data_IF_088219945518
#
_entry.id   IF_088219945518
#
_cell.length_a   1.000
_cell.length_b   1.000
_cell.length_c   1.000
_cell.angle_alpha   90.00
_cell.angle_beta   90.00
_cell.angle_gamma   90.00
#
_symmetry.space_group_name_H-M   'P 1'
#
loop_
_entity.id
_entity.type
_entity.pdbx_description
1 polymer ?
2 polymer ?
3 non-polymer ?
4 non-polymer ?
5 non-polymer ?
6 water ?
#
# COMPACT_ATOMS: atom_id res chain seq x y z
N UNK A 1 16.09 -28.75 0.78
CA UNK A 1 15.61 -28.25 -0.54
C UNK A 1 16.44 -27.01 -0.94
N UNK A 2 15.93 -26.17 -1.84
CA UNK A 2 16.74 -25.25 -2.67
C UNK A 2 17.04 -23.94 -1.93
N UNK A 3 16.31 -23.58 -0.87
CA UNK A 3 16.56 -22.30 -0.14
C UNK A 3 17.95 -22.34 0.51
N UNK A 4 18.16 -23.28 1.43
CA UNK A 4 19.38 -23.39 2.28
C UNK A 4 20.62 -23.54 1.38
N UNK A 5 20.44 -24.09 0.17
CA UNK A 5 21.56 -24.48 -0.74
C UNK A 5 21.80 -23.38 -1.79
N UNK A 6 20.81 -22.54 -2.11
CA UNK A 6 20.95 -21.43 -3.09
C UNK A 6 21.16 -20.09 -2.38
N UNK A 7 20.66 -19.93 -1.16
CA UNK A 7 20.70 -18.66 -0.38
C UNK A 7 21.54 -18.84 0.90
N UNK A 8 22.41 -17.86 1.17
CA UNK A 8 23.19 -17.75 2.42
C UNK A 8 22.52 -16.71 3.34
N UNK A 9 22.10 -17.13 4.53
CA UNK A 9 21.41 -16.27 5.52
C UNK A 9 22.42 -15.39 6.25
N UNK A 10 22.08 -14.12 6.46
CA UNK A 10 22.83 -13.16 7.33
C UNK A 10 21.88 -12.63 8.40
N UNK A 11 22.08 -11.40 8.87
CA UNK A 11 21.51 -10.88 10.14
C UNK A 11 20.00 -10.64 10.01
N UNK A 12 19.29 -10.68 11.15
CA UNK A 12 17.85 -10.39 11.28
C UNK A 12 17.61 -8.90 11.02
N UNK A 13 16.65 -8.57 10.16
CA UNK A 13 16.26 -7.19 9.80
C UNK A 13 14.97 -6.81 10.54
N UNK A 14 14.08 -7.78 10.78
CA UNK A 14 12.82 -7.58 11.53
C UNK A 14 12.13 -8.90 11.81
N UNK A 15 11.02 -8.84 12.54
CA UNK A 15 10.19 -10.03 12.91
C UNK A 15 8.72 -9.61 12.99
N UNK A 16 7.83 -10.55 12.66
CA UNK A 16 6.38 -10.47 12.92
C UNK A 16 5.93 -11.65 13.77
N UNK A 17 4.62 -11.82 13.94
CA UNK A 17 3.99 -12.86 14.79
C UNK A 17 4.52 -14.24 14.41
N UNK A 18 4.53 -14.56 13.12
CA UNK A 18 4.81 -15.93 12.59
C UNK A 18 5.92 -15.88 11.52
N UNK A 19 6.75 -14.83 11.52
CA UNK A 19 7.83 -14.64 10.52
C UNK A 19 9.07 -13.96 11.15
N UNK A 20 10.24 -14.29 10.61
CA UNK A 20 11.52 -13.55 10.81
C UNK A 20 12.05 -13.21 9.41
N UNK A 21 12.45 -11.97 9.18
CA UNK A 21 13.08 -11.55 7.89
C UNK A 21 14.56 -11.25 8.16
N UNK A 22 15.43 -11.92 7.39
CA UNK A 22 16.90 -11.79 7.46
C UNK A 22 17.42 -11.34 6.09
N UNK A 23 18.49 -10.54 6.08
CA UNK A 23 19.26 -10.27 4.84
C UNK A 23 19.83 -11.62 4.38
N UNK A 24 19.78 -11.90 3.09
CA UNK A 24 20.37 -13.13 2.49
C UNK A 24 21.08 -12.75 1.18
N UNK A 25 21.95 -13.65 0.71
CA UNK A 25 22.68 -13.52 -0.59
C UNK A 25 22.35 -14.78 -1.42
N UNK A 26 21.86 -14.58 -2.64
CA UNK A 26 21.80 -15.65 -3.66
C UNK A 26 23.25 -15.96 -4.06
N UNK A 27 23.80 -17.06 -3.54
CA UNK A 27 25.26 -17.37 -3.53
C UNK A 27 25.82 -17.30 -4.96
N UNK A 28 25.07 -17.80 -5.96
CA UNK A 28 25.49 -17.90 -7.37
C UNK A 28 25.72 -16.50 -7.96
N UNK A 29 24.78 -15.57 -7.72
CA UNK A 29 24.78 -14.19 -8.28
C UNK A 29 25.54 -13.24 -7.35
N UNK A 30 25.57 -13.53 -6.05
CA UNK A 30 26.12 -12.64 -5.01
C UNK A 30 25.27 -11.40 -4.81
N UNK A 31 23.99 -11.46 -5.22
CA UNK A 31 23.01 -10.36 -5.04
C UNK A 31 22.33 -10.55 -3.68
N UNK A 32 22.17 -9.47 -2.91
CA UNK A 32 21.52 -9.52 -1.57
C UNK A 32 20.01 -9.27 -1.73
N UNK A 33 19.22 -9.94 -0.88
CA UNK A 33 17.74 -9.85 -0.80
C UNK A 33 17.33 -9.84 0.67
N UNK A 34 16.04 -9.66 0.93
CA UNK A 34 15.38 -9.93 2.23
C UNK A 34 14.65 -11.27 2.11
N UNK A 35 15.02 -12.25 2.94
CA UNK A 35 14.34 -13.55 3.10
C UNK A 35 13.32 -13.43 4.24
N UNK A 36 12.03 -13.47 3.91
CA UNK A 36 10.93 -13.60 4.91
C UNK A 36 10.74 -15.09 5.19
N UNK A 37 11.13 -15.53 6.39
CA UNK A 37 11.10 -16.96 6.81
C UNK A 37 9.84 -17.15 7.66
N UNK A 38 8.89 -17.93 7.16
CA UNK A 38 7.55 -18.14 7.79
C UNK A 38 7.49 -19.56 8.33
N UNK A 39 7.25 -19.71 9.63
CA UNK A 39 6.96 -20.99 10.30
C UNK A 39 5.51 -21.38 9.99
N UNK A 40 5.33 -22.24 8.99
CA UNK A 40 4.01 -22.66 8.43
C UNK A 40 3.31 -23.65 9.38
N UNK A 41 4.08 -24.26 10.30
CA UNK A 41 3.57 -25.17 11.35
C UNK A 41 2.65 -24.41 12.31
N UNK A 42 2.87 -23.11 12.49
CA UNK A 42 2.11 -22.23 13.43
C UNK A 42 1.02 -21.44 12.69
N UNK A 43 0.69 -21.83 11.44
CA UNK A 43 -0.34 -21.15 10.61
C UNK A 43 -1.58 -22.06 10.48
N UNK A 44 -2.77 -21.48 10.61
CA UNK A 44 -4.07 -22.10 10.26
C UNK A 44 -4.06 -22.43 8.76
N UNK A 45 -4.98 -23.30 8.32
CA UNK A 45 -5.22 -23.61 6.89
C UNK A 45 -5.47 -22.29 6.14
N UNK A 46 -6.28 -21.40 6.73
CA UNK A 46 -6.69 -20.09 6.16
C UNK A 46 -5.45 -19.22 5.89
N UNK A 47 -4.59 -19.06 6.90
CA UNK A 47 -3.33 -18.26 6.83
C UNK A 47 -2.39 -18.88 5.79
N UNK A 48 -2.35 -20.21 5.71
CA UNK A 48 -1.50 -20.98 4.75
C UNK A 48 -1.92 -20.66 3.32
N UNK A 49 -3.24 -20.56 3.06
CA UNK A 49 -3.81 -20.29 1.72
C UNK A 49 -3.63 -18.80 1.41
N UNK A 50 -3.80 -17.93 2.42
CA UNK A 50 -3.53 -16.47 2.30
C UNK A 50 -2.10 -16.28 1.79
N UNK A 51 -1.13 -16.91 2.46
CA UNK A 51 0.32 -16.85 2.13
C UNK A 51 0.56 -17.24 0.66
N UNK A 52 -0.04 -18.34 0.21
CA UNK A 52 0.22 -18.91 -1.15
C UNK A 52 -0.49 -18.04 -2.20
N UNK A 53 -1.62 -17.41 -1.86
CA UNK A 53 -2.29 -16.41 -2.73
C UNK A 53 -1.41 -15.17 -2.85
N UNK A 54 -0.91 -14.65 -1.71
CA UNK A 54 -0.02 -13.47 -1.65
C UNK A 54 1.22 -13.69 -2.53
N UNK A 55 1.84 -14.86 -2.42
CA UNK A 55 3.05 -15.26 -3.19
C UNK A 55 2.73 -15.26 -4.68
N UNK A 56 1.59 -15.85 -5.07
CA UNK A 56 1.12 -15.91 -6.49
C UNK A 56 0.93 -14.48 -7.01
N UNK A 57 0.17 -13.66 -6.28
CA UNK A 57 -0.25 -12.29 -6.73
C UNK A 57 1.00 -11.40 -6.85
N UNK A 58 1.86 -11.38 -5.83
CA UNK A 58 3.06 -10.50 -5.79
C UNK A 58 3.99 -10.84 -6.98
N UNK A 59 4.07 -12.13 -7.34
CA UNK A 59 4.94 -12.64 -8.44
C UNK A 59 4.48 -12.09 -9.80
N UNK A 60 3.21 -11.68 -9.93
CA UNK A 60 2.65 -11.07 -11.17
C UNK A 60 3.32 -9.72 -11.44
N UNK A 61 3.83 -9.06 -10.39
CA UNK A 61 4.25 -7.64 -10.41
C UNK A 61 5.77 -7.55 -10.58
N UNK A 62 6.19 -6.75 -11.58
CA UNK A 62 7.61 -6.48 -11.94
C UNK A 62 7.73 -4.99 -12.25
N UNK A 63 7.98 -4.18 -11.21
CA UNK A 63 7.98 -2.69 -11.30
C UNK A 63 8.99 -2.11 -10.30
N UNK A 64 9.73 -1.05 -10.67
CA UNK A 64 10.69 -0.42 -9.76
C UNK A 64 10.08 0.16 -8.48
N UNK A 65 8.76 0.41 -8.48
CA UNK A 65 8.03 1.00 -7.33
C UNK A 65 7.14 -0.05 -6.65
N UNK A 66 7.44 -1.33 -6.87
CA UNK A 66 6.83 -2.47 -6.13
C UNK A 66 7.97 -3.33 -5.57
N UNK A 67 7.92 -3.67 -4.29
CA UNK A 67 8.87 -4.62 -3.64
C UNK A 67 8.74 -5.96 -4.36
N UNK A 68 9.69 -6.28 -5.24
CA UNK A 68 9.69 -7.49 -6.09
C UNK A 68 9.84 -8.73 -5.20
N UNK A 69 8.92 -9.69 -5.35
CA UNK A 69 9.09 -11.10 -4.89
C UNK A 69 9.83 -11.85 -6.02
N UNK A 70 11.07 -12.25 -5.76
CA UNK A 70 11.99 -12.89 -6.75
C UNK A 70 11.79 -14.40 -6.74
N UNK A 71 11.38 -14.97 -5.61
CA UNK A 71 11.38 -16.44 -5.37
C UNK A 71 10.43 -16.77 -4.22
N UNK A 72 9.78 -17.92 -4.31
CA UNK A 72 8.86 -18.48 -3.28
C UNK A 72 9.17 -19.98 -3.11
N UNK A 73 9.59 -20.38 -1.91
CA UNK A 73 10.08 -21.76 -1.59
C UNK A 73 9.31 -22.30 -0.37
N UNK A 74 8.67 -23.45 -0.53
CA UNK A 74 7.92 -24.17 0.54
C UNK A 74 8.71 -25.41 0.96
N UNK A 75 9.53 -25.29 2.01
CA UNK A 75 10.41 -26.37 2.54
C UNK A 75 9.72 -27.04 3.74
N UNK A 76 10.39 -28.05 4.33
CA UNK A 76 9.94 -28.87 5.48
C UNK A 76 8.89 -28.11 6.30
N UNK A 77 9.33 -27.30 7.28
CA UNK A 77 8.44 -26.62 8.25
C UNK A 77 8.41 -25.12 8.04
N UNK A 78 8.80 -24.64 6.85
CA UNK A 78 9.02 -23.20 6.58
C UNK A 78 8.62 -22.84 5.14
N UNK A 79 8.21 -21.58 4.94
CA UNK A 79 8.02 -20.93 3.62
C UNK A 79 8.96 -19.73 3.54
N UNK A 80 9.74 -19.64 2.46
CA UNK A 80 10.72 -18.55 2.21
C UNK A 80 10.23 -17.67 1.05
N UNK A 81 10.01 -16.38 1.34
CA UNK A 81 9.74 -15.32 0.33
C UNK A 81 10.99 -14.46 0.20
N UNK A 82 11.58 -14.43 -1.00
CA UNK A 82 12.81 -13.66 -1.32
C UNK A 82 12.38 -12.33 -1.96
N UNK A 83 12.53 -11.23 -1.23
CA UNK A 83 12.07 -9.88 -1.62
C UNK A 83 13.28 -9.00 -1.95
N UNK A 84 13.05 -7.92 -2.71
CA UNK A 84 13.96 -6.75 -2.77
C UNK A 84 14.34 -6.38 -1.34
N UNK A 85 15.64 -6.23 -1.05
CA UNK A 85 16.12 -5.67 0.23
C UNK A 85 15.78 -4.19 0.25
N UNK A 86 15.01 -3.74 1.25
CA UNK A 86 14.60 -2.32 1.43
C UNK A 86 15.01 -1.89 2.84
N UNK A 87 15.82 -0.82 2.95
CA UNK A 87 16.54 -0.42 4.19
C UNK A 87 16.13 0.99 4.65
N UNK A 88 15.13 1.60 4.02
CA UNK A 88 14.73 3.00 4.26
C UNK A 88 13.53 3.15 5.17
N UNK A 89 12.96 2.04 5.62
CA UNK A 89 11.77 2.01 6.51
C UNK A 89 10.50 2.40 5.76
N UNK A 90 9.40 2.61 6.50
CA UNK A 90 8.05 2.86 5.94
C UNK A 90 7.89 4.35 5.59
N UNK A 91 7.11 4.65 4.56
CA UNK A 91 6.71 6.04 4.19
C UNK A 91 6.02 6.68 5.40
N UNK A 92 5.27 5.90 6.18
CA UNK A 92 4.58 6.35 7.42
C UNK A 92 5.61 7.02 8.35
N UNK A 93 6.76 6.37 8.57
CA UNK A 93 7.81 6.82 9.51
C UNK A 93 8.43 8.12 8.99
N UNK A 94 8.69 8.20 7.68
CA UNK A 94 9.34 9.36 7.02
C UNK A 94 8.43 10.58 7.10
N UNK A 95 7.11 10.40 6.90
CA UNK A 95 6.10 11.50 7.00
C UNK A 95 6.10 12.04 8.44
N UNK A 96 6.00 11.14 9.43
CA UNK A 96 6.03 11.47 10.88
C UNK A 96 7.29 12.31 11.18
N UNK A 97 8.45 11.85 10.72
CA UNK A 97 9.77 12.48 10.96
C UNK A 97 9.81 13.89 10.34
N UNK A 98 9.35 14.02 9.10
CA UNK A 98 9.44 15.27 8.29
C UNK A 98 8.17 16.12 8.45
N UNK A 99 7.21 15.69 9.28
CA UNK A 99 5.88 16.32 9.51
C UNK A 99 5.01 16.19 8.26
N UNK A 100 5.44 16.78 7.14
CA UNK A 100 4.75 16.74 5.83
C UNK A 100 5.76 16.98 4.71
N UNK A 101 5.34 16.74 3.46
CA UNK A 101 6.16 16.89 2.23
C UNK A 101 5.82 18.23 1.56
N UNK A 102 6.83 18.88 0.97
CA UNK A 102 6.65 19.97 -0.03
C UNK A 102 5.87 19.41 -1.21
N UNK A 103 5.15 20.25 -1.95
CA UNK A 103 4.31 19.83 -3.11
C UNK A 103 5.20 19.10 -4.13
N UNK A 104 6.45 19.54 -4.31
CA UNK A 104 7.46 18.90 -5.20
C UNK A 104 7.69 17.46 -4.75
N UNK A 105 7.99 17.25 -3.46
CA UNK A 105 8.28 15.93 -2.86
C UNK A 105 7.02 15.07 -2.84
N UNK A 106 5.87 15.65 -2.44
CA UNK A 106 4.56 14.98 -2.39
C UNK A 106 4.14 14.51 -3.79
N UNK A 107 4.29 15.38 -4.80
CA UNK A 107 4.00 15.06 -6.22
C UNK A 107 4.91 13.93 -6.71
N UNK A 108 6.21 14.01 -6.40
CA UNK A 108 7.21 12.97 -6.76
C UNK A 108 6.83 11.64 -6.11
N UNK A 109 6.41 11.69 -4.84
CA UNK A 109 6.06 10.49 -4.03
C UNK A 109 4.81 9.81 -4.61
N UNK A 110 3.72 10.57 -4.81
CA UNK A 110 2.41 10.02 -5.25
C UNK A 110 2.52 9.53 -6.69
N UNK A 111 3.36 10.17 -7.51
CA UNK A 111 3.67 9.72 -8.90
C UNK A 111 4.19 8.28 -8.85
N UNK A 112 5.17 8.01 -7.99
CA UNK A 112 5.75 6.66 -7.80
C UNK A 112 4.66 5.68 -7.33
N UNK A 113 3.84 6.11 -6.37
CA UNK A 113 2.72 5.28 -5.80
C UNK A 113 1.73 4.96 -6.94
N UNK A 114 1.39 5.95 -7.77
CA UNK A 114 0.41 5.81 -8.88
C UNK A 114 0.99 4.87 -9.96
N UNK A 115 2.29 4.92 -10.23
CA UNK A 115 2.97 4.03 -11.21
C UNK A 115 2.84 2.59 -10.72
N UNK A 116 3.05 2.35 -9.42
CA UNK A 116 2.92 1.03 -8.76
C UNK A 116 1.48 0.54 -8.90
N UNK A 117 0.51 1.40 -8.55
CA UNK A 117 -0.94 1.07 -8.61
C UNK A 117 -1.34 0.79 -10.06
N UNK A 118 -0.91 1.64 -11.01
CA UNK A 118 -1.21 1.46 -12.45
C UNK A 118 -0.72 0.07 -12.91
N UNK A 119 0.53 -0.27 -12.60
CA UNK A 119 1.13 -1.59 -12.93
C UNK A 119 0.26 -2.71 -12.33
N UNK A 120 -0.10 -2.60 -11.03
CA UNK A 120 -0.99 -3.56 -10.34
C UNK A 120 -2.27 -3.75 -11.17
N UNK A 121 -2.92 -2.65 -11.57
CA UNK A 121 -4.21 -2.64 -12.30
C UNK A 121 -4.04 -3.27 -13.69
N UNK A 122 -2.94 -2.99 -14.38
CA UNK A 122 -2.62 -3.56 -15.72
C UNK A 122 -2.37 -5.07 -15.61
N UNK A 123 -1.92 -5.55 -14.44
CA UNK A 123 -1.67 -6.99 -14.17
C UNK A 123 -2.94 -7.65 -13.61
N UNK A 124 -4.05 -6.90 -13.51
CA UNK A 124 -5.33 -7.39 -12.97
C UNK A 124 -5.27 -7.62 -11.48
N UNK A 125 -4.51 -6.78 -10.76
CA UNK A 125 -4.36 -6.86 -9.27
C UNK A 125 -4.88 -5.55 -8.66
N UNK A 126 -5.76 -5.68 -7.66
CA UNK A 126 -6.24 -4.57 -6.79
C UNK A 126 -5.70 -4.82 -5.38
N UNK A 127 -4.94 -3.86 -4.84
CA UNK A 127 -4.22 -3.97 -3.54
C UNK A 127 -5.21 -4.00 -2.37
N UNK A 128 -6.13 -3.04 -2.34
CA UNK A 128 -7.25 -2.90 -1.37
C UNK A 128 -6.78 -2.35 -0.02
N UNK A 129 -5.46 -2.18 0.18
CA UNK A 129 -4.88 -1.87 1.51
C UNK A 129 -3.69 -0.91 1.35
N UNK A 130 -3.81 0.09 0.47
CA UNK A 130 -2.79 1.15 0.30
C UNK A 130 -2.81 2.04 1.55
N UNK A 131 -1.64 2.27 2.15
CA UNK A 131 -1.44 3.19 3.28
C UNK A 131 0.06 3.44 3.46
N UNK A 132 0.46 4.52 4.17
CA UNK A 132 1.88 4.84 4.36
C UNK A 132 2.70 3.69 4.96
N UNK A 133 2.07 2.85 5.79
CA UNK A 133 2.70 1.66 6.43
C UNK A 133 3.07 0.60 5.39
N UNK A 134 2.39 0.58 4.23
CA UNK A 134 2.53 -0.45 3.17
C UNK A 134 3.34 0.10 1.99
N UNK A 135 3.95 1.29 2.15
CA UNK A 135 4.90 1.86 1.16
C UNK A 135 6.25 2.02 1.86
N UNK A 136 7.30 1.45 1.28
CA UNK A 136 8.67 1.38 1.88
C UNK A 136 9.64 2.18 1.02
N UNK A 137 10.58 2.88 1.65
CA UNK A 137 11.68 3.62 0.96
C UNK A 137 12.84 2.64 0.73
N UNK A 138 13.32 2.53 -0.52
CA UNK A 138 14.32 1.54 -0.96
C UNK A 138 15.57 1.63 -0.08
N UNK A 139 15.96 2.84 0.33
CA UNK A 139 17.15 3.14 1.15
C UNK A 139 16.92 4.41 1.97
N UNK A 140 17.89 4.78 2.81
CA UNK A 140 17.89 6.04 3.60
C UNK A 140 18.44 7.19 2.75
N UNK A 141 18.96 6.91 1.55
CA UNK A 141 19.56 7.90 0.62
C UNK A 141 18.53 8.96 0.25
N UNK A 142 18.99 10.10 -0.29
CA UNK A 142 18.21 11.36 -0.48
C UNK A 142 16.96 11.11 -1.33
N UNK A 143 17.13 10.56 -2.54
CA UNK A 143 16.05 10.39 -3.53
C UNK A 143 15.59 8.95 -3.69
N UNK A 144 15.61 8.16 -2.60
CA UNK A 144 15.28 6.72 -2.58
C UNK A 144 13.86 6.49 -3.10
N UNK A 145 13.68 5.51 -3.99
CA UNK A 145 12.38 5.10 -4.58
C UNK A 145 11.44 4.63 -3.46
N UNK A 146 10.15 4.96 -3.59
CA UNK A 146 9.04 4.39 -2.76
C UNK A 146 8.61 3.09 -3.43
N UNK A 147 8.45 2.00 -2.66
CA UNK A 147 8.07 0.65 -3.17
C UNK A 147 6.83 0.15 -2.44
N UNK A 148 5.80 -0.25 -3.19
CA UNK A 148 4.54 -0.83 -2.67
C UNK A 148 4.81 -2.24 -2.14
N UNK A 149 4.26 -2.58 -0.97
CA UNK A 149 4.45 -3.89 -0.29
C UNK A 149 3.12 -4.40 0.26
N UNK A 150 3.13 -5.62 0.77
CA UNK A 150 2.02 -6.28 1.52
C UNK A 150 0.81 -6.44 0.60
N UNK A 151 0.82 -7.51 -0.20
CA UNK A 151 -0.30 -7.93 -1.09
C UNK A 151 -1.13 -9.00 -0.37
N UNK A 152 -1.11 -8.99 0.97
CA UNK A 152 -1.85 -9.93 1.83
C UNK A 152 -3.35 -9.84 1.64
N UNK A 153 -3.87 -8.68 1.22
CA UNK A 153 -5.32 -8.43 1.02
C UNK A 153 -5.63 -8.17 -0.46
N UNK A 154 -4.63 -8.30 -1.35
CA UNK A 154 -4.79 -8.04 -2.79
C UNK A 154 -5.72 -9.08 -3.41
N UNK A 155 -6.45 -8.70 -4.45
CA UNK A 155 -7.39 -9.59 -5.21
C UNK A 155 -7.02 -9.54 -6.69
N UNK A 156 -7.35 -10.61 -7.41
CA UNK A 156 -7.24 -10.70 -8.89
C UNK A 156 -8.60 -10.38 -9.49
N UNK A 157 -8.64 -9.41 -10.42
CA UNK A 157 -9.89 -8.93 -11.09
C UNK A 157 -9.86 -9.39 -12.54
N UNK A 158 -11.05 -9.54 -13.15
CA UNK A 158 -11.24 -9.93 -14.56
C UNK A 158 -11.49 -8.67 -15.39
N UNK A 159 -10.45 -8.15 -16.05
CA UNK A 159 -10.50 -6.89 -16.82
C UNK A 159 -11.08 -5.75 -15.97
N UNK A 160 -12.23 -5.21 -16.39
CA UNK A 160 -12.91 -4.05 -15.75
C UNK A 160 -14.14 -4.52 -14.97
N UNK A 161 -14.29 -5.84 -14.75
CA UNK A 161 -15.43 -6.42 -14.01
C UNK A 161 -15.33 -6.04 -12.53
N UNK A 162 -16.41 -5.52 -11.97
CA UNK A 162 -16.58 -5.23 -10.51
C UNK A 162 -17.30 -6.42 -9.87
N UNK A 163 -17.11 -6.62 -8.57
CA UNK A 163 -17.81 -7.64 -7.76
C UNK A 163 -17.63 -7.33 -6.28
N UNK A 164 -18.46 -7.92 -5.43
CA UNK A 164 -18.31 -7.85 -3.95
C UNK A 164 -17.19 -8.80 -3.54
N UNK A 165 -15.99 -8.27 -3.27
CA UNK A 165 -14.78 -9.03 -2.89
C UNK A 165 -14.64 -9.06 -1.36
N UNK A 166 -15.63 -8.52 -0.64
CA UNK A 166 -15.72 -8.59 0.83
C UNK A 166 -15.26 -7.31 1.51
N UNK A 167 -15.59 -7.16 2.79
CA UNK A 167 -15.17 -6.02 3.64
C UNK A 167 -13.75 -6.29 4.16
N UNK A 168 -12.74 -5.70 3.51
CA UNK A 168 -11.31 -5.90 3.85
C UNK A 168 -10.52 -4.61 3.61
N UNK A 169 -9.54 -4.34 4.49
CA UNK A 169 -8.64 -3.17 4.38
C UNK A 169 -8.40 -2.52 5.73
N UNK A 170 -7.97 -1.25 5.71
CA UNK A 170 -7.67 -0.45 6.93
C UNK A 170 -8.71 0.66 7.03
N UNK A 171 -9.50 0.71 8.13
CA UNK A 171 -10.65 1.62 8.25
C UNK A 171 -10.48 3.03 7.68
N UNK A 172 -9.38 3.71 8.02
CA UNK A 172 -9.11 5.11 7.62
C UNK A 172 -8.92 5.27 6.12
N UNK A 173 -8.61 4.19 5.41
CA UNK A 173 -8.27 4.20 3.96
C UNK A 173 -9.33 3.47 3.14
N UNK A 174 -10.38 2.94 3.77
CA UNK A 174 -11.48 2.21 3.08
C UNK A 174 -12.23 3.20 2.18
N UNK A 175 -12.59 2.73 0.98
CA UNK A 175 -13.36 3.49 -0.03
C UNK A 175 -14.84 3.48 0.35
N UNK A 176 -15.62 4.50 -0.06
CA UNK A 176 -17.06 4.53 0.19
C UNK A 176 -17.82 3.31 -0.37
N UNK A 177 -17.41 2.81 -1.54
CA UNK A 177 -18.08 1.66 -2.21
C UNK A 177 -17.96 0.40 -1.33
N UNK A 178 -16.82 0.20 -0.66
CA UNK A 178 -16.60 -0.96 0.26
C UNK A 178 -17.50 -0.80 1.50
N UNK A 179 -17.56 0.41 2.06
CA UNK A 179 -18.42 0.75 3.23
C UNK A 179 -19.91 0.58 2.86
N UNK A 180 -20.27 0.86 1.60
CA UNK A 180 -21.66 0.76 1.09
C UNK A 180 -22.01 -0.69 0.72
N UNK A 181 -21.02 -1.60 0.77
CA UNK A 181 -21.15 -3.04 0.40
C UNK A 181 -21.51 -3.16 -1.09
N UNK A 182 -21.06 -2.19 -1.91
CA UNK A 182 -21.29 -2.20 -3.38
C UNK A 182 -20.23 -3.09 -4.03
N UNK A 183 -20.51 -3.65 -5.23
CA UNK A 183 -19.45 -4.29 -6.01
C UNK A 183 -18.40 -3.22 -6.32
N UNK A 184 -17.12 -3.60 -6.29
CA UNK A 184 -15.98 -2.67 -6.43
C UNK A 184 -14.83 -3.35 -7.18
N UNK A 185 -13.76 -2.58 -7.43
CA UNK A 185 -12.53 -3.05 -8.10
C UNK A 185 -11.43 -2.02 -7.97
N UNK A 186 -10.79 -1.68 -9.10
CA UNK A 186 -9.58 -0.83 -9.20
C UNK A 186 -9.78 0.52 -8.50
N UNK A 187 -10.95 1.20 -8.63
CA UNK A 187 -11.12 2.53 -8.03
C UNK A 187 -10.84 2.61 -6.52
N UNK A 188 -10.96 1.50 -5.77
CA UNK A 188 -10.76 1.49 -4.29
C UNK A 188 -9.34 1.97 -3.98
N UNK A 189 -8.36 1.60 -4.81
CA UNK A 189 -6.93 1.96 -4.63
C UNK A 189 -6.72 3.45 -4.86
N UNK A 190 -7.48 4.04 -5.79
CA UNK A 190 -7.36 5.49 -6.14
C UNK A 190 -7.93 6.33 -4.99
N UNK A 191 -8.97 5.84 -4.30
CA UNK A 191 -9.49 6.51 -3.07
C UNK A 191 -8.37 6.56 -2.02
N UNK A 192 -7.70 5.44 -1.76
CA UNK A 192 -6.60 5.34 -0.78
C UNK A 192 -5.44 6.27 -1.18
N UNK A 193 -5.15 6.38 -2.47
CA UNK A 193 -4.13 7.30 -3.05
C UNK A 193 -4.47 8.75 -2.68
N UNK A 194 -5.76 9.10 -2.73
CA UNK A 194 -6.29 10.42 -2.31
C UNK A 194 -6.02 10.69 -0.84
N UNK A 195 -6.26 9.69 0.02
CA UNK A 195 -6.04 9.78 1.49
C UNK A 195 -4.53 9.95 1.74
N UNK A 196 -3.70 9.16 1.04
CA UNK A 196 -2.21 9.19 1.15
C UNK A 196 -1.71 10.58 0.70
N UNK A 197 -2.19 11.09 -0.43
CA UNK A 197 -1.74 12.38 -1.01
C UNK A 197 -2.06 13.51 -0.02
N UNK A 198 -3.27 13.51 0.53
CA UNK A 198 -3.73 14.48 1.57
C UNK A 198 -2.75 14.46 2.73
N UNK A 199 -2.39 13.27 3.21
CA UNK A 199 -1.45 13.05 4.37
C UNK A 199 -0.07 13.62 4.01
N UNK A 200 0.45 13.33 2.82
CA UNK A 200 1.78 13.81 2.36
C UNK A 200 1.86 15.34 2.50
N UNK A 201 0.78 16.05 2.17
CA UNK A 201 0.78 17.54 2.02
C UNK A 201 0.71 18.24 3.38
N UNK A 202 -0.03 17.71 4.36
CA UNK A 202 -0.25 18.39 5.67
C UNK A 202 0.11 17.49 6.86
N UNK A 203 0.38 16.19 6.65
CA UNK A 203 0.87 15.28 7.70
C UNK A 203 -0.22 14.74 8.60
N UNK A 204 -1.50 14.92 8.23
CA UNK A 204 -2.68 14.37 8.94
C UNK A 204 -3.73 13.97 7.92
N UNK A 205 -4.60 12.97 8.21
CA UNK A 205 -5.54 12.43 7.22
C UNK A 205 -6.81 13.26 7.06
N UNK A 206 -7.55 13.09 5.93
CA UNK A 206 -8.80 13.79 5.70
C UNK A 206 -9.98 13.24 6.52
N UNK A 207 -9.91 11.95 6.90
CA UNK A 207 -10.96 11.25 7.70
C UNK A 207 -10.31 10.64 8.94
N UNK A 208 -10.79 11.03 10.12
CA UNK A 208 -10.44 10.39 11.42
C UNK A 208 -11.56 10.65 12.44
N UNK A 209 -11.78 9.66 13.31
CA UNK A 209 -12.68 9.75 14.49
C UNK A 209 -12.44 8.51 15.36
N UNK A 210 -12.36 8.70 16.67
CA UNK A 210 -12.24 7.60 17.66
C UNK A 210 -13.40 6.63 17.48
N UNK A 211 -14.59 7.16 17.18
CA UNK A 211 -15.82 6.37 16.90
C UNK A 211 -15.80 5.92 15.44
N UNK A 212 -15.65 4.61 15.21
CA UNK A 212 -15.53 4.01 13.85
C UNK A 212 -16.82 4.23 13.06
N UNK A 213 -17.98 4.19 13.73
CA UNK A 213 -19.31 4.46 13.12
C UNK A 213 -19.29 5.85 12.44
N UNK A 214 -18.74 6.84 13.13
CA UNK A 214 -18.69 8.26 12.67
C UNK A 214 -17.62 8.41 11.57
N UNK A 215 -16.50 7.70 11.69
CA UNK A 215 -15.44 7.65 10.65
C UNK A 215 -16.04 7.19 9.32
N UNK A 216 -16.83 6.11 9.35
CA UNK A 216 -17.42 5.47 8.15
C UNK A 216 -18.51 6.38 7.55
N UNK A 217 -19.25 7.12 8.39
CA UNK A 217 -20.23 8.16 7.93
C UNK A 217 -19.50 9.28 7.19
N UNK A 218 -18.37 9.75 7.73
CA UNK A 218 -17.54 10.83 7.11
C UNK A 218 -17.10 10.39 5.71
N UNK A 219 -16.59 9.16 5.59
CA UNK A 219 -16.03 8.60 4.32
C UNK A 219 -17.17 8.45 3.29
N UNK A 220 -18.29 7.83 3.68
CA UNK A 220 -19.46 7.58 2.79
C UNK A 220 -20.02 8.92 2.29
N UNK A 221 -20.02 9.96 3.14
CA UNK A 221 -20.50 11.32 2.81
C UNK A 221 -19.39 12.10 2.09
N UNK A 222 -18.18 11.55 2.00
CA UNK A 222 -16.99 12.23 1.46
C UNK A 222 -16.76 13.57 2.13
N UNK A 223 -16.99 13.63 3.45
CA UNK A 223 -16.91 14.86 4.27
C UNK A 223 -15.48 15.08 4.76
N UNK A 224 -14.68 15.80 3.98
CA UNK A 224 -13.30 16.23 4.32
C UNK A 224 -13.15 17.73 4.01
N UNK A 225 -12.29 18.42 4.75
CA UNK A 225 -11.99 19.87 4.60
C UNK A 225 -10.56 20.05 4.09
N UNK A 226 -10.22 21.27 3.66
CA UNK A 226 -8.85 21.79 3.51
C UNK A 226 -8.67 22.95 4.49
N UNK A 227 -8.56 22.68 5.82
CA UNK A 227 -8.55 23.75 6.82
C UNK A 227 -7.43 24.79 6.67
N UNK A 228 -7.69 26.02 7.13
CA UNK A 228 -6.71 27.13 7.27
C UNK A 228 -5.97 26.97 8.59
N UNK A 229 -4.71 27.44 8.72
CA UNK A 229 -3.97 28.08 7.64
C UNK A 229 -3.20 27.16 6.67
N UNK A 230 -2.85 25.94 7.11
CA UNK A 230 -1.88 25.04 6.43
C UNK A 230 -2.25 24.83 4.94
N UNK A 231 -3.54 24.73 4.61
CA UNK A 231 -4.02 24.44 3.22
C UNK A 231 -4.05 25.72 2.38
N UNK A 232 -4.02 26.91 3.01
CA UNK A 232 -4.13 28.23 2.32
C UNK A 232 -3.00 28.38 1.29
N UNK A 233 -1.80 27.89 1.60
CA UNK A 233 -0.59 27.99 0.73
C UNK A 233 -0.54 26.81 -0.25
N UNK A 234 -1.36 25.76 -0.04
CA UNK A 234 -1.42 24.57 -0.95
C UNK A 234 -2.11 25.00 -2.25
N UNK A 235 -1.49 24.67 -3.38
CA UNK A 235 -1.90 25.12 -4.74
C UNK A 235 -3.25 24.49 -5.09
N UNK A 236 -4.12 25.17 -5.87
CA UNK A 236 -5.44 24.63 -6.20
C UNK A 236 -5.43 23.33 -7.03
N UNK A 237 -4.42 23.13 -7.89
CA UNK A 237 -4.32 21.92 -8.76
C UNK A 237 -3.96 20.71 -7.89
N UNK A 238 -3.25 20.90 -6.77
CA UNK A 238 -2.98 19.86 -5.76
C UNK A 238 -4.30 19.41 -5.13
N UNK A 239 -5.11 20.37 -4.67
CA UNK A 239 -6.45 20.14 -4.07
C UNK A 239 -7.37 19.48 -5.11
N UNK A 240 -7.22 19.84 -6.38
CA UNK A 240 -8.06 19.33 -7.50
C UNK A 240 -7.80 17.81 -7.68
N UNK A 241 -6.55 17.38 -7.67
CA UNK A 241 -6.18 15.94 -7.82
C UNK A 241 -6.77 15.14 -6.65
N UNK A 242 -6.62 15.64 -5.42
CA UNK A 242 -7.22 15.04 -4.18
C UNK A 242 -8.73 14.89 -4.40
N UNK A 243 -9.40 15.98 -4.77
CA UNK A 243 -10.87 16.02 -5.01
C UNK A 243 -11.25 14.94 -6.05
N UNK A 244 -10.44 14.78 -7.09
CA UNK A 244 -10.72 13.86 -8.23
C UNK A 244 -10.49 12.39 -7.80
N UNK A 245 -9.67 12.17 -6.76
CA UNK A 245 -9.42 10.84 -6.15
C UNK A 245 -10.49 10.55 -5.08
N UNK A 246 -10.87 11.56 -4.29
CA UNK A 246 -11.82 11.40 -3.17
C UNK A 246 -13.24 11.77 -3.63
N UNK A 247 -13.69 11.22 -4.77
CA UNK A 247 -15.10 11.23 -5.23
C UNK A 247 -15.76 9.94 -4.74
N UNK A 248 -16.94 10.05 -4.11
CA UNK A 248 -17.63 8.93 -3.40
C UNK A 248 -18.24 7.97 -4.42
N UNK A 249 -18.47 8.42 -5.66
CA UNK A 249 -18.89 7.55 -6.80
C UNK A 249 -17.63 7.06 -7.52
N UNK A 250 -17.28 5.76 -7.43
CA UNK A 250 -16.05 5.26 -8.06
C UNK A 250 -16.02 5.37 -9.58
N UNK A 251 -17.19 5.39 -10.24
CA UNK A 251 -17.32 5.53 -11.72
C UNK A 251 -16.89 6.93 -12.16
N UNK A 252 -16.97 7.92 -11.26
CA UNK A 252 -16.60 9.34 -11.53
C UNK A 252 -15.19 9.63 -10.98
N UNK A 253 -14.56 8.66 -10.32
CA UNK A 253 -13.22 8.81 -9.70
C UNK A 253 -12.13 8.74 -10.78
N UNK A 254 -11.09 9.57 -10.65
CA UNK A 254 -9.90 9.55 -11.55
C UNK A 254 -9.24 8.16 -11.41
N UNK A 255 -8.79 7.59 -12.54
CA UNK A 255 -8.02 6.32 -12.60
C UNK A 255 -6.53 6.63 -12.36
N UNK A 256 -5.69 5.60 -12.19
CA UNK A 256 -4.22 5.72 -12.02
C UNK A 256 -3.61 6.35 -13.28
N UNK A 257 -4.02 5.91 -14.47
CA UNK A 257 -3.56 6.41 -15.79
C UNK A 257 -3.86 7.92 -15.89
N UNK A 258 -5.11 8.32 -15.65
CA UNK A 258 -5.59 9.72 -15.75
C UNK A 258 -4.86 10.60 -14.74
N UNK A 259 -4.65 10.08 -13.51
CA UNK A 259 -3.98 10.79 -12.40
C UNK A 259 -2.54 11.15 -12.80
N UNK A 260 -1.86 10.26 -13.54
CA UNK A 260 -0.44 10.45 -13.95
C UNK A 260 -0.34 11.50 -15.06
N UNK A 261 -1.44 11.85 -15.71
CA UNK A 261 -1.52 12.92 -16.75
C UNK A 261 -1.96 14.26 -16.14
N UNK A 262 -2.45 14.26 -14.89
CA UNK A 262 -2.98 15.45 -14.18
C UNK A 262 -1.89 16.52 -14.10
N UNK A 263 -2.20 17.81 -14.39
CA UNK A 263 -1.20 18.87 -14.41
C UNK A 263 -0.20 18.84 -13.25
N UNK A 264 -0.69 18.72 -12.01
CA UNK A 264 0.10 18.76 -10.75
C UNK A 264 1.21 17.70 -10.77
N UNK A 265 1.01 16.61 -11.51
CA UNK A 265 2.00 15.49 -11.64
C UNK A 265 2.76 15.61 -12.97
N UNK A 266 2.04 15.72 -14.09
CA UNK A 266 2.60 15.70 -15.47
C UNK A 266 3.39 16.98 -15.76
N UNK A 267 3.11 18.07 -15.02
CA UNK A 267 3.86 19.35 -15.09
C UNK A 267 4.67 19.53 -13.79
N UNK A 268 5.49 18.55 -13.44
CA UNK A 268 6.35 18.52 -12.23
C UNK A 268 7.57 17.64 -12.49
N UNK B 7 -6.54 18.84 15.03
CA UNK B 7 -6.65 18.19 13.69
C UNK B 7 -6.85 16.68 13.86
N UNK B 8 -7.14 15.99 12.75
CA UNK B 8 -7.17 14.51 12.65
C UNK B 8 -5.78 13.97 13.05
N UNK B 9 -5.73 12.82 13.72
CA UNK B 9 -4.47 12.20 14.21
C UNK B 9 -3.90 11.27 13.12
N UNK B 10 -2.60 11.40 12.83
CA UNK B 10 -1.85 10.42 12.00
C UNK B 10 -1.36 9.29 12.91
N UNK B 11 -2.09 8.17 12.91
CA UNK B 11 -1.80 6.97 13.74
C UNK B 11 -1.58 5.77 12.83
N UNK B 12 -0.74 4.82 13.26
CA UNK B 12 -0.68 3.45 12.67
C UNK B 12 -2.07 2.83 12.77
N UNK B 13 -2.57 2.24 11.69
CA UNK B 13 -3.88 1.57 11.64
C UNK B 13 -3.71 0.13 11.16
N UNK B 14 -4.52 -0.78 11.69
CA UNK B 14 -4.42 -2.25 11.44
C UNK B 14 -5.33 -2.64 10.29
N UNK B 15 -4.92 -3.67 9.54
CA UNK B 15 -5.68 -4.30 8.43
C UNK B 15 -6.68 -5.30 9.00
N UNK B 16 -7.90 -5.32 8.47
CA UNK B 16 -8.96 -6.30 8.81
C UNK B 16 -9.33 -7.10 7.55
N UNK B 17 -9.54 -8.41 7.71
CA UNK B 17 -9.90 -9.37 6.62
C UNK B 17 -11.43 -9.41 6.46
N UNK B 18 -12.18 -8.98 7.48
CA UNK B 18 -13.66 -9.00 7.53
C UNK B 18 -14.17 -7.71 8.20
N UNK B 19 -15.48 -7.45 8.12
CA UNK B 19 -16.14 -6.36 8.88
C UNK B 19 -16.07 -6.72 10.37
N UNK B 20 -15.28 -5.97 11.14
CA UNK B 20 -15.22 -6.02 12.62
C UNK B 20 -15.70 -4.67 13.15
N UNK B 21 -16.88 -4.64 13.77
CA UNK B 21 -17.52 -3.39 14.27
C UNK B 21 -16.80 -2.91 15.54
N UNK B 22 -16.06 -1.80 15.44
CA UNK B 22 -15.40 -1.14 16.59
C UNK B 22 -16.28 0.04 17.05
X LIG C 1 2.54 -9.23 7.92
X LIG C 1 2.05 -9.78 6.59
X LIG C 1 2.77 -7.74 7.91
X LIG C 1 1.69 -9.68 9.09
X LIG C 1 4.99 -9.78 9.40
X LIG C 1 4.57 -8.65 10.27
X LIG C 1 5.12 -11.16 9.98
X LIG C 1 4.00 -9.89 8.15
X LIG C 1 6.75 -8.18 7.72
X LIG C 1 5.98 -6.97 8.13
X LIG C 1 6.65 -8.64 6.29
X LIG C 1 6.36 -9.39 8.68
X LIG C 1 8.30 -7.97 8.10
X LIG C 1 8.63 -7.65 9.47
X LIG C 1 9.73 -6.61 9.48
X LIG C 1 10.84 -7.07 8.66
X LIG C 1 9.37 -5.24 8.89
X LIG C 1 8.70 -4.43 9.85
X LIG C 1 10.76 -4.71 8.54
X LIG C 1 11.46 -4.21 9.66
X LIG C 1 11.44 -5.97 8.01
X LIG C 1 11.28 -6.15 6.57
X LIG C 1 10.16 -6.57 5.88
X LIG C 1 10.35 -6.59 4.59
X LIG C 1 11.66 -6.17 4.40
X LIG C 1 12.45 -5.98 3.25
X LIG C 1 12.02 -6.20 2.02
X LIG C 1 13.73 -5.53 3.44
X LIG C 1 14.15 -5.30 4.69
X LIG C 1 13.49 -5.44 5.84
X LIG C 1 12.24 -5.88 5.63
X LIG D 1 -14.70 9.22 -14.66
X LIG D 1 -15.30 10.49 -14.90
X LIG D 1 -13.28 9.16 -15.16
X LIG D 1 -12.48 10.12 -14.47
X LIG D 1 -12.67 7.78 -15.03
X LIG D 1 -12.46 7.17 -16.29
X LIG E 1 4.65 -6.54 9.53
#
# INVERSE_FOLDING_TARGET
>A
TRFTEEYQLFEELGKGAFSVVRRCVKVLAGQEYAAKIINTKKLSARDHQKLEREARICRLLKHPNIVRLHDSISEEGHHYLIFDLVTGGELFEDIVAREYYSEADASHCIQQILEAVLHCHQMGVVHRNLKPENLLLASKLKGAAVKLADFGLAIEVEGEQQAWFGFAGTPGYLSPEVLRKDPYGKPVDLWACGVILYILLVGYPPFWDEDQHRLYKQIKAGAYDFPSPEWDTVTPEAKDLINKMLTINPSKRITAAEALKHPWISHR
>B
KAQKKNRNKLRRQHDYDTFVDL
>C hetero
1 ATP PG O1G O2G O3G PB O1B O2B O3B PA O1A O2A O3A O5' C5' C4' O4' C3' O3' C2' O2' C1' N9 C8 N7 C5 C6 N6 N1 C2 N3 C4
>D hetero
1 GOL C1 O1 C2 O2 C3 O3
>E hetero
1 MG MG
#
